data_IF_056430709342
#
_entry.id   IF_056430709342
#
_cell.length_a   1.000
_cell.length_b   1.000
_cell.length_c   1.000
_cell.angle_alpha   90.00
_cell.angle_beta   90.00
_cell.angle_gamma   90.00
#
_symmetry.space_group_name_H-M   'P 1'
#
loop_
_entity.id
_entity.type
_entity.pdbx_description
1 polymer ?
#
# COMPACT_ATOMS: atom_id res chain seq x y z
N UNK A 1 -65.49 -26.52 21.22
CA UNK A 1 -65.05 -25.96 21.84
C UNK A 1 -63.36 -24.90 21.08
N UNK A 2 -62.88 -23.96 20.75
CA UNK A 2 -61.41 -23.82 20.45
C UNK A 2 -61.34 -22.87 21.20
N UNK A 3 -59.92 -23.50 22.01
CA UNK A 3 -59.68 -22.45 23.11
C UNK A 3 -57.75 -21.59 22.60
N UNK A 4 -58.07 -20.39 22.75
CA UNK A 4 -57.40 -19.16 22.15
C UNK A 4 -55.86 -19.18 22.36
N UNK A 5 -55.45 -18.10 21.37
CA UNK A 5 -54.16 -17.86 21.82
C UNK A 5 -53.39 -17.57 22.42
N UNK A 6 -52.50 -17.76 23.29
CA UNK A 6 -51.85 -17.11 24.42
C UNK A 6 -50.90 -15.87 23.84
N UNK A 7 -50.90 -14.61 23.75
CA UNK A 7 -50.07 -13.57 23.79
C UNK A 7 -48.81 -13.43 24.19
N UNK A 8 -47.82 -14.23 23.91
CA UNK A 8 -46.88 -14.44 24.77
C UNK A 8 -45.76 -12.63 24.51
N UNK A 9 -46.04 -12.35 24.91
CA UNK A 9 -44.89 -11.05 25.08
C UNK A 9 -43.29 -11.58 25.53
N UNK A 10 -42.61 -11.80 24.51
CA UNK A 10 -41.01 -11.45 24.80
C UNK A 10 -40.66 -11.09 23.33
N UNK A 11 -40.09 -9.53 24.32
CA UNK A 11 -38.84 -8.73 23.18
C UNK A 11 -37.90 -9.04 23.54
N UNK A 12 -37.45 -9.68 22.26
CA UNK A 12 -35.72 -10.43 21.64
C UNK A 12 -35.35 -9.31 21.55
N UNK A 13 -34.91 -8.75 22.60
CA UNK A 13 -33.81 -7.93 22.57
C UNK A 13 -32.87 -7.52 20.84
N UNK A 14 -33.01 -6.29 20.44
CA UNK A 14 -32.14 -5.91 19.31
C UNK A 14 -30.48 -6.01 19.78
N UNK A 15 -29.78 -7.15 19.83
CA UNK A 15 -28.34 -7.06 19.77
C UNK A 15 -27.89 -5.90 18.22
N UNK A 16 -27.59 -4.83 18.89
CA UNK A 16 -27.12 -4.20 18.08
C UNK A 16 -25.79 -5.26 17.88
N UNK A 17 -25.39 -5.49 16.75
CA UNK A 17 -24.02 -6.84 16.66
C UNK A 17 -23.14 -5.53 15.79
N UNK A 18 -22.38 -5.44 16.47
CA UNK A 18 -21.22 -4.25 16.39
C UNK A 18 -20.87 -4.95 15.10
N UNK A 19 -20.68 -3.95 14.33
CA UNK A 19 -20.11 -3.84 12.78
C UNK A 19 -18.79 -4.46 12.72
N UNK A 20 -18.84 -5.82 12.56
CA UNK A 20 -17.65 -6.40 12.17
C UNK A 20 -17.09 -6.12 10.79
N UNK A 21 -16.15 -5.15 11.44
CA UNK A 21 -15.21 -4.39 10.12
C UNK A 21 -14.49 -5.74 9.22
N UNK A 22 -15.56 -5.93 8.00
CA UNK A 22 -14.96 -7.18 7.34
C UNK A 22 -13.73 -7.27 7.26
N UNK A 23 -12.89 -8.00 7.90
CA UNK A 23 -11.44 -8.43 7.59
C UNK A 23 -11.01 -8.32 6.29
N UNK A 24 -10.23 -7.65 5.49
CA UNK A 24 -9.86 -7.78 4.11
C UNK A 24 -9.70 -9.51 3.75
N UNK A 25 -10.08 -10.08 3.04
CA UNK A 25 -9.52 -11.49 2.87
C UNK A 25 -8.13 -11.40 1.85
N UNK A 26 -7.28 -12.45 2.64
CA UNK A 26 -5.73 -12.58 1.45
C UNK A 26 -6.21 -12.02 0.24
N UNK A 27 -7.47 -12.37 -0.80
CA UNK A 27 -7.61 -12.27 -1.82
C UNK A 27 -8.09 -10.94 -2.27
N UNK A 28 -8.79 -10.08 -1.00
CA UNK A 28 -9.15 -8.52 -1.52
C UNK A 28 -8.21 -7.95 -1.05
N UNK A 29 -6.99 -8.48 -0.80
CA UNK A 29 -5.63 -7.47 -0.09
C UNK A 29 -4.92 -7.47 -1.31
N UNK A 30 -4.75 -9.06 -1.97
CA UNK A 30 -4.07 -9.01 -3.50
C UNK A 30 -4.71 -8.41 -4.30
N UNK A 31 -6.20 -8.30 -4.36
CA UNK A 31 -6.52 -7.03 -5.61
C UNK A 31 -6.36 -5.71 -5.24
N UNK A 32 -6.25 -5.56 -3.91
CA UNK A 32 -5.76 -3.99 -3.60
C UNK A 32 -4.24 -3.52 -3.79
N UNK A 33 -3.73 -4.25 -3.76
CA UNK A 33 -2.43 -4.45 -4.03
C UNK A 33 -1.82 -3.98 -5.46
N UNK A 34 -2.60 -5.35 -6.28
CA UNK A 34 -2.54 -5.34 -7.51
C UNK A 34 -2.85 -3.97 -8.41
N UNK A 35 -4.13 -3.04 -7.65
CA UNK A 35 -4.85 -1.84 -8.32
C UNK A 35 -3.35 -0.64 -7.62
N UNK A 36 -2.78 -0.63 -6.58
CA UNK A 36 -2.49 -0.06 -6.19
C UNK A 36 -0.56 -0.02 -6.83
N UNK A 37 -0.27 -1.24 -7.58
CA UNK A 37 0.56 -1.40 -8.54
C UNK A 37 0.43 -0.47 -9.68
N UNK A 38 -0.80 -1.30 -10.07
CA UNK A 38 -0.52 -0.69 -11.48
C UNK A 38 -0.86 1.06 -11.61
N UNK A 39 -1.05 1.60 -10.02
CA UNK A 39 -1.43 3.08 -9.99
C UNK A 39 0.37 3.73 -9.65
N UNK A 40 1.24 2.65 -9.29
CA UNK A 40 2.19 3.20 -9.07
C UNK A 40 3.35 2.68 -10.63
N UNK A 41 2.73 2.00 -11.44
CA UNK A 41 3.77 2.33 -12.59
C UNK A 41 3.21 3.17 -13.87
N UNK A 42 1.81 3.74 -13.49
CA UNK A 42 1.35 4.44 -14.51
C UNK A 42 1.91 5.95 -13.48
N UNK A 43 2.09 6.32 -12.16
CA UNK A 43 3.02 7.38 -11.64
C UNK A 43 4.64 7.17 -12.07
N UNK A 44 5.25 6.30 -12.40
CA UNK A 44 6.62 5.95 -12.87
C UNK A 44 6.51 6.62 -14.52
N UNK A 45 5.55 6.24 -14.86
CA UNK A 45 5.52 6.96 -16.40
C UNK A 45 5.66 8.32 -16.86
N UNK A 46 4.27 8.96 -15.94
CA UNK A 46 4.32 10.29 -15.26
C UNK A 46 5.72 10.54 -15.71
N UNK A 47 6.51 10.86 -13.93
CA UNK A 47 7.29 10.88 -13.78
C UNK A 47 8.63 10.86 -14.91
N UNK A 48 8.51 10.07 -15.77
CA UNK A 48 9.59 10.11 -16.84
C UNK A 48 9.55 11.15 -17.48
N UNK A 49 8.21 11.36 -18.17
CA UNK A 49 7.97 12.06 -19.00
C UNK A 49 8.46 13.38 -18.41
N UNK A 50 7.79 13.88 -17.17
CA UNK A 50 8.46 14.49 -16.47
C UNK A 50 10.01 14.85 -16.59
N UNK A 51 10.50 13.84 -16.21
CA UNK A 51 11.95 14.11 -16.37
C UNK A 51 12.83 14.40 -17.56
N UNK A 52 12.22 14.04 -18.56
CA UNK A 52 12.49 14.04 -20.12
C UNK A 52 12.91 15.29 -20.08
N UNK A 53 11.01 16.17 -19.97
CA UNK A 53 10.95 17.26 -20.04
C UNK A 53 11.98 18.46 -19.77
N UNK A 54 12.22 18.01 -18.37
CA UNK A 54 13.43 18.58 -17.16
C UNK A 54 14.93 18.73 -17.61
N UNK A 55 15.21 17.42 -18.44
CA UNK A 55 16.48 17.18 -19.29
C UNK A 55 16.27 18.28 -20.28
N UNK A 56 15.67 17.90 -21.08
CA UNK A 56 15.42 19.20 -22.30
C UNK A 56 15.72 20.20 -21.60
N UNK A 57 15.13 21.00 -20.24
CA UNK A 57 15.85 22.33 -20.20
C UNK A 57 16.92 22.36 -19.46
N UNK A 58 17.57 21.07 -18.93
CA UNK A 58 18.77 21.39 -18.29
C UNK A 58 20.21 21.13 -19.22
N UNK A 59 19.94 20.62 -20.48
CA UNK A 59 20.47 20.48 -21.36
C UNK A 59 20.60 22.42 -21.65
N UNK A 60 20.12 23.15 -21.41
CA UNK A 60 20.16 25.04 -21.69
C UNK A 60 21.21 25.27 -20.72
N UNK A 61 21.54 24.67 -19.60
CA UNK A 61 23.08 25.09 -18.58
C UNK A 61 22.65 25.89 -17.52
N UNK A 62 22.36 25.16 -16.27
CA UNK A 62 22.25 25.62 -14.97
C UNK A 62 23.29 25.52 -14.01
N UNK A 63 23.66 25.96 -13.31
CA UNK A 63 25.06 25.78 -12.40
C UNK A 63 24.84 24.81 -11.57
N UNK A 64 26.18 23.56 -11.57
CA UNK A 64 26.04 22.82 -9.95
C UNK A 64 27.55 22.94 -9.62
N UNK A 65 27.35 23.52 -7.70
CA UNK A 65 28.20 23.37 -7.15
C UNK A 65 28.80 22.04 -7.15
N UNK A 66 30.27 21.50 -6.91
CA UNK A 66 30.57 20.34 -6.39
C UNK A 66 30.64 19.76 -4.95
N UNK A 67 29.97 20.63 -3.90
CA UNK A 67 29.58 20.57 -2.70
C UNK A 67 28.29 19.03 -2.46
N UNK A 68 27.61 20.37 -3.70
CA UNK A 68 26.51 19.23 -3.39
C UNK A 68 26.16 17.79 -4.20
N UNK A 69 27.14 17.63 -5.47
CA UNK A 69 27.44 16.88 -5.93
C UNK A 69 28.07 15.65 -4.57
N UNK A 70 29.06 15.88 -3.73
CA UNK A 70 29.49 14.95 -2.76
C UNK A 70 28.29 14.82 -1.75
N UNK A 71 27.28 15.89 -1.55
CA UNK A 71 26.47 15.41 -0.56
C UNK A 71 25.41 14.32 -0.98
N UNK A 72 25.22 14.74 -2.17
CA UNK A 72 24.09 13.76 -3.16
C UNK A 72 24.82 12.63 -3.47
N UNK A 73 25.97 11.75 -3.34
CA UNK A 73 26.19 10.92 -3.77
C UNK A 73 26.83 9.90 -2.51
N UNK A 74 26.70 10.60 -1.29
CA UNK A 74 26.76 10.01 -0.06
C UNK A 74 25.06 9.84 0.09
N UNK A 75 23.75 11.19 -0.02
CA UNK A 75 22.61 10.86 0.32
C UNK A 75 22.57 9.11 -0.40
N UNK A 76 22.62 9.24 -1.48
CA UNK A 76 22.61 8.07 -2.30
C UNK A 76 23.19 6.81 -1.96
N UNK A 77 24.18 6.74 -1.66
CA UNK A 77 24.86 5.44 -0.96
C UNK A 77 23.83 5.04 0.28
N UNK A 78 23.27 6.18 1.17
CA UNK A 78 22.58 5.65 2.34
C UNK A 78 21.23 5.49 1.96
N UNK A 79 20.63 6.40 0.83
CA UNK A 79 19.42 5.23 0.75
C UNK A 79 19.29 4.14 -0.27
N UNK A 80 20.47 3.85 -0.82
CA UNK A 80 20.66 2.40 -1.44
C UNK A 80 20.53 1.32 -0.52
N UNK A 81 21.46 1.68 0.00
CA UNK A 81 21.65 0.65 1.82
C UNK A 81 20.30 0.19 2.48
N UNK A 82 19.46 1.57 2.68
CA UNK A 82 18.45 1.58 3.07
C UNK A 82 17.27 0.75 1.85
N UNK A 83 17.22 0.81 1.09
CA UNK A 83 16.29 0.22 -0.05
C UNK A 83 16.64 -1.54 -0.01
N UNK A 84 18.25 -1.79 -0.13
CA UNK A 84 18.46 -3.22 -0.04
C UNK A 84 17.86 -3.41 1.67
N UNK A 85 17.86 -3.28 2.57
CA UNK A 85 17.25 -3.84 4.12
C UNK A 85 15.35 -3.52 3.77
N UNK A 86 15.03 -2.67 3.24
CA UNK A 86 13.91 -3.13 2.99
C UNK A 86 13.04 -4.48 1.67
N UNK A 87 14.31 -3.97 0.90
CA UNK A 87 13.40 -5.19 0.13
C UNK A 87 13.66 -6.60 0.84
N UNK A 88 14.91 -6.58 1.47
CA UNK A 88 15.10 -8.11 2.14
C UNK A 88 13.51 -8.18 3.60
N UNK A 89 13.45 -7.25 3.52
CA UNK A 89 12.05 -7.07 4.68
C UNK A 89 11.23 -7.48 4.08
N UNK A 90 10.30 -7.08 2.89
CA UNK A 90 9.62 -7.39 2.48
C UNK A 90 9.36 -8.55 1.39
N UNK A 91 10.44 -9.55 1.04
CA UNK A 91 10.71 -10.73 0.85
C UNK A 91 10.38 -11.70 2.04
N UNK A 92 10.84 -11.46 3.07
CA UNK A 92 10.98 -11.92 4.23
C UNK A 92 9.08 -12.06 4.67
N UNK A 93 8.44 -10.67 4.52
CA UNK A 93 7.32 -10.68 4.82
C UNK A 93 6.31 -11.69 3.83
N UNK A 94 6.51 -11.49 2.63
CA UNK A 94 6.08 -12.81 1.66
C UNK A 94 6.11 -13.85 1.57
N UNK A 95 7.44 -14.16 2.10
CA UNK A 95 7.25 -15.64 2.32
C UNK A 95 6.97 -15.85 3.87
N UNK A 96 6.34 -15.31 4.39
CA UNK A 96 6.16 -15.49 6.09
C UNK A 96 4.67 -15.50 5.50
N UNK A 97 3.92 -15.29 5.05
CA UNK A 97 2.31 -14.74 4.63
C UNK A 97 2.30 -16.04 3.87
N UNK A 98 3.22 -16.87 2.80
CA UNK A 98 2.82 -17.77 2.33
C UNK A 98 2.86 -19.27 3.40
N UNK A 99 3.53 -19.28 4.62
CA UNK A 99 4.34 -20.22 5.54
C UNK A 99 2.62 -20.19 6.42
N UNK A 100 2.02 -18.99 6.40
CA UNK A 100 0.69 -19.26 7.50
C UNK A 100 0.20 -20.39 6.87
N UNK A 101 -0.09 -21.33 7.51
CA UNK A 101 -1.21 -22.19 7.35
C UNK A 101 -2.62 -21.58 7.68
N UNK A 102 -3.49 -21.81 6.66
CA UNK A 102 -4.78 -20.88 6.83
C UNK A 102 -5.39 -22.15 7.96
#
# INVERSE_FOLDING_TARGET
MPIQSITGVSSAMSVQQPELKTQKTPFEAQQSFSAMLNEAIQQVDQAQQASDTMTVKLIKGEDVDLHNVMIAAQKASVALNATVEIRNKVVEAYQEIIRMPV
#
